data_IF_816973682856
#
_entry.id   IF_816973682856
#
_cell.length_a   1.000
_cell.length_b   1.000
_cell.length_c   1.000
_cell.angle_alpha   90.00
_cell.angle_beta   90.00
_cell.angle_gamma   90.00
#
_symmetry.space_group_name_H-M   'P 1'
#
loop_
_entity.id
_entity.type
_entity.pdbx_description
1 polymer ?
#
# COMPACT_ATOMS: atom_id res chain seq x y z
N UNK A 1 36.11 -5.95 -12.19
CA UNK A 1 34.65 -5.07 -11.93
C UNK A 1 35.11 -3.72 -11.58
N UNK A 2 34.07 -3.01 -12.58
CA UNK A 2 34.31 -1.54 -12.61
C UNK A 2 33.73 -1.32 -11.51
N UNK A 3 34.74 -0.14 -10.48
CA UNK A 3 34.48 0.46 -9.03
C UNK A 3 33.50 1.11 -9.44
N UNK A 4 32.08 1.36 -9.23
CA UNK A 4 31.04 2.39 -9.31
C UNK A 4 31.10 3.77 -8.82
N UNK A 5 31.58 5.01 -9.33
CA UNK A 5 31.83 5.97 -8.80
C UNK A 5 30.68 6.28 -8.06
N UNK A 6 30.86 7.33 -6.57
CA UNK A 6 30.32 7.37 -5.38
C UNK A 6 28.72 8.35 -6.11
N UNK A 7 27.67 8.00 -5.65
CA UNK A 7 26.82 8.83 -5.90
C UNK A 7 26.91 10.54 -5.30
N UNK A 8 26.49 11.70 -6.55
CA UNK A 8 26.71 12.87 -6.56
C UNK A 8 26.31 12.98 -4.71
N UNK A 9 25.87 12.35 -4.00
CA UNK A 9 24.96 13.01 -3.01
C UNK A 9 25.14 11.82 -1.76
N UNK A 10 24.99 12.36 -0.36
CA UNK A 10 25.85 11.31 0.91
C UNK A 10 24.69 10.62 1.19
N UNK A 11 24.69 8.95 1.17
CA UNK A 11 24.40 7.93 1.27
C UNK A 11 23.65 8.14 2.73
N UNK A 12 22.35 7.41 2.71
CA UNK A 12 21.87 7.12 4.05
C UNK A 12 22.91 7.23 5.41
N UNK A 13 23.49 6.01 5.13
CA UNK A 13 24.23 6.14 6.23
C UNK A 13 25.25 7.06 6.68
N UNK A 14 25.88 7.75 5.70
CA UNK A 14 26.65 9.23 5.80
C UNK A 14 25.93 10.08 6.88
N UNK A 15 24.69 10.47 6.15
CA UNK A 15 24.17 11.39 6.62
C UNK A 15 23.31 11.16 7.93
N UNK A 16 23.40 9.94 8.24
CA UNK A 16 22.93 9.26 9.87
C UNK A 16 21.31 9.46 9.22
N UNK A 17 20.88 9.32 8.62
CA UNK A 17 19.30 9.38 8.52
C UNK A 17 18.52 8.77 8.63
N UNK A 18 17.66 8.42 9.60
CA UNK A 18 16.22 7.46 10.08
C UNK A 18 15.15 8.18 9.06
N UNK A 19 14.08 7.42 9.12
CA UNK A 19 12.50 7.64 8.29
C UNK A 19 11.96 9.30 9.25
N UNK A 20 12.57 10.69 8.53
CA UNK A 20 11.20 11.10 9.43
C UNK A 20 9.89 10.74 8.92
N UNK A 21 9.05 10.99 10.47
CA UNK A 21 7.55 11.09 10.19
C UNK A 21 6.84 12.11 9.32
N UNK A 22 7.17 12.98 9.18
CA UNK A 22 6.38 14.05 8.47
C UNK A 22 6.56 13.64 7.31
N UNK A 23 8.13 13.46 6.68
CA UNK A 23 8.34 13.02 5.23
C UNK A 23 7.71 11.83 4.73
N UNK A 24 7.80 10.63 5.63
CA UNK A 24 7.36 9.40 5.45
C UNK A 24 5.31 9.69 4.71
N UNK A 25 4.68 10.19 6.74
CA UNK A 25 3.31 11.07 5.78
C UNK A 25 3.53 11.46 4.87
N UNK A 26 3.93 12.73 4.43
CA UNK A 26 3.52 13.17 2.94
C UNK A 26 3.89 12.12 1.64
N UNK A 27 4.86 11.13 1.94
CA UNK A 27 4.97 10.34 1.05
C UNK A 27 4.14 9.23 1.17
N UNK A 28 3.41 9.11 1.93
CA UNK A 28 2.09 7.74 2.20
C UNK A 28 0.80 8.81 1.66
N UNK A 29 0.44 10.06 1.90
CA UNK A 29 -0.29 10.82 0.90
C UNK A 29 -0.31 11.48 -0.13
N UNK A 30 1.22 11.32 -1.26
CA UNK A 30 0.82 11.21 -2.13
C UNK A 30 0.48 9.91 -2.52
N UNK A 31 1.26 8.77 -2.34
CA UNK A 31 0.88 7.30 -2.59
C UNK A 31 -0.64 7.41 -2.78
N UNK A 32 -1.75 7.94 -1.90
CA UNK A 32 -3.03 7.19 -1.68
C UNK A 32 -3.50 8.16 -2.78
N UNK A 33 -3.25 9.57 -2.94
CA UNK A 33 -3.30 10.82 -4.29
C UNK A 33 -3.09 9.96 -5.26
N UNK A 34 -2.05 9.32 -5.67
CA UNK A 34 -1.93 8.25 -6.76
C UNK A 34 -2.64 7.63 -7.29
N UNK A 35 -3.19 6.85 -5.96
CA UNK A 35 -3.78 5.23 -6.33
C UNK A 35 -5.27 5.99 -6.43
N UNK A 36 -5.45 7.17 -5.84
CA UNK A 36 -7.25 7.25 -6.02
C UNK A 36 -7.06 8.04 -7.71
N UNK A 37 -6.09 8.89 -7.86
CA UNK A 37 -6.27 9.04 -9.49
C UNK A 37 -5.77 8.16 -10.56
N UNK A 38 -5.83 6.76 -9.73
CA UNK A 38 -6.27 5.45 -11.09
C UNK A 38 -6.58 4.59 -10.32
N UNK A 39 -8.39 4.71 -10.60
CA UNK A 39 -9.09 4.09 -10.20
C UNK A 39 -9.20 2.78 -11.10
N UNK A 40 -8.33 2.70 -12.11
CA UNK A 40 -8.34 1.18 -13.91
C UNK A 40 -7.63 0.28 -12.98
N UNK A 41 -6.66 0.57 -11.70
CA UNK A 41 -5.80 -0.60 -11.37
C UNK A 41 -6.39 -0.82 -10.15
N UNK A 42 -6.87 -1.85 -10.51
CA UNK A 42 -7.88 -2.90 -9.69
C UNK A 42 -6.94 -3.46 -8.54
N UNK A 43 -7.63 -3.55 -6.92
CA UNK A 43 -6.91 -4.62 -5.89
C UNK A 43 -6.29 -5.85 -6.00
N UNK A 44 -6.61 -6.59 -7.26
CA UNK A 44 -6.77 -7.80 -7.31
C UNK A 44 -5.06 -7.71 -8.08
N UNK A 45 -5.08 -7.09 -9.00
CA UNK A 45 -3.75 -7.08 -9.76
C UNK A 45 -2.80 -6.31 -8.89
N UNK A 46 -3.14 -5.80 -8.07
CA UNK A 46 -1.84 -5.09 -6.90
C UNK A 46 -1.61 -6.40 -6.24
N UNK A 47 -2.75 -7.00 -5.43
CA UNK A 47 -2.29 -8.42 -5.00
C UNK A 47 -1.51 -9.28 -5.77
N UNK A 48 -1.82 -9.37 -7.21
CA UNK A 48 -1.14 -10.63 -7.68
C UNK A 48 0.47 -10.11 -8.00
N UNK A 49 0.34 -8.55 -8.52
CA UNK A 49 1.82 -8.45 -8.52
C UNK A 49 2.72 -8.32 -7.37
N UNK A 50 2.08 -7.29 -6.37
CA UNK A 50 3.17 -6.90 -5.52
C UNK A 50 3.10 -7.38 -3.88
N UNK A 51 1.24 -8.31 -3.79
CA UNK A 51 0.80 -9.15 -2.47
C UNK A 51 0.83 -7.98 -1.75
N UNK A 52 0.33 -6.64 -2.08
CA UNK A 52 -0.30 -5.69 -1.09
C UNK A 52 -1.48 -5.11 -1.95
N UNK A 53 -2.57 -3.98 -1.75
CA UNK A 53 -3.53 -3.25 -2.30
C UNK A 53 -3.78 -2.07 -1.52
N UNK A 54 -4.65 -1.52 -1.42
CA UNK A 54 -5.61 -0.72 -0.96
C UNK A 54 -6.49 -0.73 0.06
N UNK A 55 -6.50 -1.78 0.31
CA UNK A 55 -7.55 -2.75 1.82
C UNK A 55 -6.32 -2.86 2.51
N UNK A 56 -4.99 -3.22 2.23
CA UNK A 56 -3.93 -3.48 2.99
C UNK A 56 -3.18 -2.05 3.78
N UNK A 57 -3.58 -1.11 2.67
CA UNK A 57 -3.07 -0.13 3.43
C UNK A 57 -4.11 0.99 4.00
N UNK A 58 -5.41 0.60 4.11
CA UNK A 58 -6.14 0.59 5.05
C UNK A 58 -6.16 0.32 6.56
N UNK A 59 -5.80 -1.15 6.31
CA UNK A 59 -5.89 -2.14 7.61
C UNK A 59 -4.36 -1.94 8.19
N UNK A 60 -3.01 -1.16 7.76
CA UNK A 60 -1.95 -1.18 8.64
C UNK A 60 -1.92 0.48 9.04
N UNK A 61 -3.27 1.40 8.26
CA UNK A 61 -3.25 2.44 8.87
C UNK A 61 -4.03 1.90 10.12
N UNK A 62 -5.21 1.45 9.81
CA UNK A 62 -5.71 1.27 11.42
C UNK A 62 -5.31 0.96 12.70
N UNK A 63 -4.23 0.04 11.69
CA UNK A 63 -3.68 -0.75 13.36
C UNK A 63 -2.52 0.06 13.79
N UNK A 64 -1.66 1.33 12.92
CA UNK A 64 -0.92 1.87 13.67
C UNK A 64 -1.85 3.00 14.57
N UNK A 65 -3.25 3.32 14.00
CA UNK A 65 -4.16 3.81 14.78
C UNK A 65 -4.73 3.74 16.15
N UNK A 66 -5.10 1.78 15.77
CA UNK A 66 -5.54 1.55 17.57
C UNK A 66 -3.71 1.48 18.08
N UNK A 67 -2.71 1.48 17.69
CA UNK A 67 -1.34 1.40 18.52
C UNK A 67 -1.26 2.73 19.41
N UNK A 68 -1.74 3.73 18.40
CA UNK A 68 -1.42 5.06 18.95
C UNK A 68 -2.71 6.50 19.06
N UNK A 69 -3.78 6.08 18.80
CA UNK A 69 -4.96 7.08 18.81
C UNK A 69 -6.44 6.03 19.11
N UNK A 70 -7.43 6.57 18.60
CA UNK A 70 -9.16 6.33 19.17
C UNK A 70 -8.99 4.84 17.90
N UNK A 71 -10.05 4.40 18.82
CA UNK A 71 -10.00 3.06 17.90
C UNK A 71 -10.78 3.58 16.43
N UNK A 72 -10.02 3.22 15.38
CA UNK A 72 -10.81 3.54 14.25
C UNK A 72 -11.53 1.94 13.76
N UNK A 73 -12.67 2.23 13.25
CA UNK A 73 -13.10 0.95 12.46
C UNK A 73 -12.59 0.70 10.89
N UNK A 74 -13.21 -0.51 10.42
CA UNK A 74 -12.39 -0.78 9.31
C UNK A 74 -13.28 0.31 7.74
N UNK A 75 -14.53 0.74 8.03
CA UNK A 75 -14.64 1.38 7.08
C UNK A 75 -14.10 2.68 6.78
N UNK A 76 -14.00 3.50 8.24
CA UNK A 76 -13.21 4.73 8.66
C UNK A 76 -12.02 4.77 7.89
N UNK A 77 -11.43 3.61 7.99
CA UNK A 77 -9.69 3.79 7.84
C UNK A 77 -9.67 3.36 6.34
N UNK A 78 -10.65 2.89 5.47
CA UNK A 78 -11.16 2.45 4.20
C UNK A 78 -11.33 3.85 3.37
N UNK A 79 -12.40 4.45 4.16
CA UNK A 79 -12.94 5.58 3.70
C UNK A 79 -11.34 6.85 3.69
N UNK A 80 -10.57 6.92 4.12
CA UNK A 80 -9.07 7.49 4.36
C UNK A 80 -8.31 7.11 3.67
N UNK A 81 -8.26 6.51 2.98
CA UNK A 81 -7.89 5.67 1.68
C UNK A 81 -7.96 5.87 0.53
N UNK A 82 -9.11 5.62 0.41
CA UNK A 82 -10.12 5.77 -0.97
C UNK A 82 -10.29 6.86 -1.47
N UNK A 83 -11.06 7.80 -0.59
CA UNK A 83 -10.86 9.41 -0.28
C UNK A 83 -12.51 9.47 -0.33
N UNK A 84 -13.65 8.88 -0.29
CA UNK A 84 -14.44 8.49 -0.21
C UNK A 84 -15.18 6.98 0.42
N UNK A 85 -16.14 6.92 0.93
CA UNK A 85 -17.01 5.60 0.88
C UNK A 85 -16.69 4.56 0.84
N UNK A 86 -16.18 3.52 1.07
CA UNK A 86 -15.96 2.13 0.14
C UNK A 86 -16.95 1.74 -0.60
N UNK A 87 -18.20 1.60 -0.22
CA UNK A 87 -19.19 1.59 -1.25
C UNK A 87 -19.40 1.39 -2.26
N UNK A 88 -18.97 3.23 -1.94
CA UNK A 88 -19.47 4.49 -3.48
C UNK A 88 -18.11 3.98 -4.14
N UNK A 89 -17.11 3.88 -3.84
CA UNK A 89 -16.04 3.65 -4.83
C UNK A 89 -16.23 2.06 -5.36
N UNK A 90 -16.37 1.46 -4.87
CA UNK A 90 -16.39 0.02 -4.70
C UNK A 90 -17.93 -0.04 -6.21
N UNK A 91 -18.70 0.50 -6.12
CA UNK A 91 -20.23 1.00 -7.32
C UNK A 91 -19.36 1.66 -8.41
N UNK A 92 -18.44 2.52 -8.13
CA UNK A 92 -18.29 3.72 -9.39
C UNK A 92 -17.19 2.98 -10.26
N UNK A 93 -16.34 1.87 -9.56
CA UNK A 93 -14.54 1.82 -10.16
C UNK A 93 -14.54 0.00 -10.09
N UNK A 94 -15.07 -0.34 -8.92
CA UNK A 94 -14.58 -2.14 -9.11
C UNK A 94 -15.49 -2.92 -10.22
N UNK A 95 -14.54 -3.66 -10.93
CA UNK A 95 -15.10 -4.88 -11.74
C UNK A 95 -14.67 -6.00 -11.02
N UNK A 96 -15.73 -6.83 -11.52
CA UNK A 96 -15.35 -8.58 -11.37
C UNK A 96 -14.24 -8.66 -11.94
N UNK A 97 -13.80 -9.59 -11.27
CA UNK A 97 -12.10 -10.12 -11.53
C UNK A 97 -12.53 -11.35 -12.30
N UNK A 98 -11.68 -11.39 -13.54
CA UNK A 98 -11.74 -12.35 -14.64
C UNK A 98 -11.45 -13.92 -13.80
N UNK A 99 -12.01 -14.99 -14.41
CA UNK A 99 -11.26 -16.14 -13.87
C UNK A 99 -9.33 -16.34 -13.94
N UNK A 100 -9.29 -15.54 -15.15
CA UNK A 100 -7.69 -15.54 -15.38
C UNK A 100 -7.42 -14.51 -13.88
N UNK A 101 -7.73 -13.59 -13.67
CA UNK A 101 -7.20 -12.67 -12.40
C UNK A 101 -7.22 -13.54 -11.18
N UNK A 102 -8.33 -14.32 -10.99
CA UNK A 102 -8.52 -15.41 -9.40
C UNK A 102 -7.65 -15.94 -9.38
N UNK A 103 -7.65 -17.67 -10.94
CA UNK A 103 -6.05 -18.19 -10.57
C UNK A 103 -4.67 -17.44 -10.77
N UNK A 104 -4.75 -16.37 -11.30
CA UNK A 104 -3.11 -15.40 -11.33
C UNK A 104 -2.83 -15.16 -9.77
N UNK A 105 -4.04 -15.23 -8.67
CA UNK A 105 -4.42 -14.18 -7.56
C UNK A 105 -3.83 -15.87 -6.68
N UNK A 106 -4.55 -16.96 -6.73
CA UNK A 106 -4.27 -18.05 -6.16
C UNK A 106 -2.86 -18.70 -6.09
N UNK A 107 -2.25 -18.28 -7.39
CA UNK A 107 -0.96 -18.19 -7.89
C UNK A 107 0.19 -17.63 -7.55
N UNK A 108 -0.23 -16.21 -7.12
CA UNK A 108 0.43 -15.22 -6.16
C UNK A 108 -0.04 -15.32 -4.95
N UNK A 109 -0.57 -15.79 -4.19
CA UNK A 109 -0.47 -16.28 -2.65
C UNK A 109 0.64 -16.84 -2.42
N UNK A 110 0.57 -18.15 -3.03
CA UNK A 110 2.30 -19.35 -2.74
C UNK A 110 3.29 -18.40 -3.03
N UNK A 111 3.53 -17.16 -3.85
CA UNK A 111 4.54 -16.69 -4.09
C UNK A 111 5.01 -15.52 -3.01
N UNK A 112 3.65 -14.63 -2.86
CA UNK A 112 3.73 -13.96 -1.34
C UNK A 112 3.28 -14.70 -0.39
N UNK A 113 3.03 -15.86 0.11
CA UNK A 113 3.35 -16.39 1.36
C UNK A 113 4.74 -16.40 2.57
N UNK A 114 5.06 -15.38 1.81
CA UNK A 114 6.42 -15.37 2.97
C UNK A 114 6.29 -14.32 4.19
N UNK A 115 5.99 -14.57 4.82
CA UNK A 115 6.28 -14.33 6.27
C UNK A 115 6.06 -12.14 6.54
N UNK A 116 5.31 -12.34 6.98
CA UNK A 116 5.48 -10.67 7.90
C UNK A 116 6.11 -10.92 8.86
N UNK A 117 6.86 -10.15 8.46
CA UNK A 117 8.35 -9.77 9.97
C UNK A 117 7.39 -8.98 10.69
N UNK A 118 6.48 -9.48 11.91
CA UNK A 118 6.33 -8.72 13.08
C UNK A 118 5.01 -8.85 13.44
N UNK A 119 4.05 -9.51 13.71
CA UNK A 119 3.37 -10.15 14.62
C UNK A 119 3.72 -10.24 16.07
#
# INVERSE_FOLDING_TARGET
MPSAAPPPYPTIAEMDMELDDRFAAAAFRRLLGHLRSRPEVQNIDLMILAGFCRNCLADWYRDAATAGGPPLDREAARELVYGEPFADWRMKHQREATPEQLAAFEASQRRHSVAEPGA
#
